data_IF_544790878188
#
_entry.id   IF_544790878188
#
_cell.length_a   1.000
_cell.length_b   1.000
_cell.length_c   1.000
_cell.angle_alpha   90.00
_cell.angle_beta   90.00
_cell.angle_gamma   90.00
#
_symmetry.space_group_name_H-M   'P 1'
#
loop_
_entity.id
_entity.type
_entity.pdbx_description
1 polymer ?
#
# COMPACT_ATOMS: atom_id res chain seq x y z
N UNK A 1 -29.05 15.99 -70.50
CA UNK A 1 -27.27 15.03 -70.12
C UNK A 1 -27.29 16.25 -69.38
N UNK A 2 -27.22 16.14 -68.05
CA UNK A 2 -26.52 16.31 -66.95
C UNK A 2 -25.70 15.84 -66.18
N UNK A 3 -24.47 15.33 -66.07
CA UNK A 3 -23.52 15.24 -65.60
C UNK A 3 -23.38 15.59 -63.96
N UNK A 4 -23.56 14.73 -62.89
CA UNK A 4 -23.69 14.87 -61.47
C UNK A 4 -22.42 13.65 -61.43
N UNK A 5 -21.01 14.66 -60.99
CA UNK A 5 -19.95 14.41 -60.07
C UNK A 5 -20.36 14.35 -58.84
N UNK A 6 -20.18 13.25 -57.95
CA UNK A 6 -20.48 12.90 -56.89
C UNK A 6 -18.66 12.62 -56.18
N UNK A 7 -18.68 14.11 -55.23
CA UNK A 7 -17.66 14.49 -54.61
C UNK A 7 -17.50 13.47 -53.03
N UNK A 8 -16.52 12.36 -53.04
CA UNK A 8 -16.27 11.62 -51.82
C UNK A 8 -15.37 12.46 -50.71
N UNK A 9 -15.93 12.71 -49.66
CA UNK A 9 -15.41 13.28 -48.57
C UNK A 9 -14.58 12.06 -47.98
N UNK A 10 -13.44 11.97 -48.04
CA UNK A 10 -12.87 11.08 -46.69
C UNK A 10 -12.77 11.85 -45.20
N UNK A 11 -13.51 11.31 -44.74
CA UNK A 11 -13.70 11.51 -43.02
C UNK A 11 -12.54 10.62 -42.92
N UNK A 12 -11.47 11.90 -42.18
CA UNK A 12 -10.22 10.73 -41.28
C UNK A 12 -11.48 10.86 -39.94
N UNK A 13 -11.36 9.95 -39.28
CA UNK A 13 -11.76 9.44 -37.99
C UNK A 13 -10.69 9.52 -37.51
N UNK A 14 -10.41 11.38 -36.33
CA UNK A 14 -9.81 11.07 -35.68
C UNK A 14 -9.81 10.18 -34.27
N UNK A 15 -9.01 8.83 -34.06
CA UNK A 15 -9.11 7.92 -32.89
C UNK A 15 -9.15 9.13 -31.78
N UNK A 16 -10.24 9.37 -31.05
CA UNK A 16 -10.08 9.42 -29.82
C UNK A 16 -9.29 8.74 -28.87
N UNK A 17 -7.97 8.26 -28.99
CA UNK A 17 -6.98 7.54 -27.54
C UNK A 17 -7.75 7.86 -26.73
N UNK A 18 -8.95 7.24 -26.08
CA UNK A 18 -9.44 7.12 -24.85
C UNK A 18 -8.24 5.93 -23.88
N UNK A 19 -7.42 6.77 -23.04
CA UNK A 19 -6.76 6.25 -22.17
C UNK A 19 -7.88 5.47 -21.72
N UNK A 20 -7.90 4.57 -21.84
CA UNK A 20 -8.96 3.46 -20.53
C UNK A 20 -8.17 3.52 -19.15
N UNK A 21 -9.08 3.91 -18.36
CA UNK A 21 -8.58 3.56 -16.95
C UNK A 21 -8.17 2.55 -16.76
N UNK A 22 -6.64 2.33 -16.31
CA UNK A 22 -5.95 1.01 -15.96
C UNK A 22 -6.88 -0.13 -14.76
N UNK A 23 -7.23 -1.19 -15.13
CA UNK A 23 -7.62 -2.31 -14.53
C UNK A 23 -6.78 -3.94 -14.39
N UNK A 24 -5.76 -3.24 -13.65
CA UNK A 24 -4.97 -4.29 -13.34
C UNK A 24 -4.82 -4.57 -11.98
N UNK A 25 -5.32 -3.79 -10.77
CA UNK A 25 -5.08 -4.05 -9.36
C UNK A 25 -7.01 -4.57 -9.53
N UNK A 26 -7.16 -6.06 -9.11
CA UNK A 26 -8.70 -6.67 -8.19
C UNK A 26 -8.96 -6.14 -7.42
N UNK A 27 -9.42 -5.30 -6.80
CA UNK A 27 -9.89 -4.41 -5.64
C UNK A 27 -10.97 -5.56 -5.36
N UNK A 28 -11.85 -6.23 -5.54
CA UNK A 28 -12.52 -7.44 -5.19
C UNK A 28 -11.78 -8.81 -4.46
N UNK A 29 -10.88 -9.07 -4.81
CA UNK A 29 -10.00 -9.81 -3.98
C UNK A 29 -9.39 -9.07 -3.07
N UNK A 30 -8.97 -7.91 -3.29
CA UNK A 30 -8.74 -7.10 -2.00
C UNK A 30 -9.44 -6.93 -0.61
N UNK A 31 -10.64 -6.66 -1.33
CA UNK A 31 -11.85 -7.11 0.19
C UNK A 31 -12.44 -7.94 0.16
N UNK A 32 -12.25 -9.68 -0.37
CA UNK A 32 -12.40 -10.76 -0.20
C UNK A 32 -11.25 -10.85 1.51
N UNK A 33 -10.08 -10.19 0.94
CA UNK A 33 -8.70 -10.94 2.10
C UNK A 33 -9.06 -9.72 3.09
N UNK A 34 -9.59 -8.30 2.97
CA UNK A 34 -10.09 -7.63 4.20
C UNK A 34 -11.19 -8.51 5.13
N UNK A 35 -12.14 -8.59 4.43
CA UNK A 35 -13.56 -9.31 5.05
C UNK A 35 -12.86 -11.02 5.87
N UNK A 36 -12.01 -11.34 5.30
CA UNK A 36 -10.93 -13.02 5.91
C UNK A 36 -10.16 -12.33 7.64
N UNK A 37 -9.53 -10.84 7.24
CA UNK A 37 -9.18 -10.60 8.02
C UNK A 37 -9.65 -9.94 9.17
N UNK A 38 -10.78 -9.41 8.65
CA UNK A 38 -11.98 -8.91 10.03
C UNK A 38 -12.49 -10.36 10.35
N UNK A 39 -12.84 -11.05 9.92
CA UNK A 39 -13.40 -12.56 10.77
C UNK A 39 -12.60 -13.00 11.67
N UNK A 40 -11.29 -12.84 11.77
CA UNK A 40 -10.63 -13.39 12.93
C UNK A 40 -10.68 -12.07 14.06
N UNK A 41 -11.02 -11.27 13.84
CA UNK A 41 -11.32 -10.14 15.00
C UNK A 41 -10.32 -9.46 15.35
N UNK A 42 -10.16 -9.04 16.51
CA UNK A 42 -9.18 -8.29 16.90
C UNK A 42 -7.51 -8.62 16.70
N UNK A 43 -6.45 -8.30 16.20
CA UNK A 43 -5.01 -8.85 16.00
C UNK A 43 -4.01 -7.95 16.77
N UNK A 44 -3.97 -7.96 17.58
CA UNK A 44 -2.95 -7.28 18.20
C UNK A 44 -1.47 -7.94 18.49
N UNK A 45 -0.25 -7.26 17.75
CA UNK A 45 0.90 -8.09 17.59
C UNK A 45 1.27 -9.04 18.46
N UNK A 46 1.34 -10.26 17.44
CA UNK A 46 1.74 -11.28 18.82
C UNK A 46 1.11 -12.41 19.25
N UNK A 47 -0.23 -11.61 18.85
CA UNK A 47 -1.49 -12.65 19.11
C UNK A 47 -1.65 -13.77 18.24
N UNK A 48 -2.83 -14.86 19.19
CA UNK A 48 -2.88 -16.02 18.21
C UNK A 48 -3.40 -15.73 16.84
N UNK A 49 -4.46 -14.76 16.82
CA UNK A 49 -5.32 -13.79 15.29
C UNK A 49 -4.41 -13.59 14.43
N UNK A 50 -3.20 -12.81 14.59
CA UNK A 50 -2.39 -12.54 13.83
C UNK A 50 -1.40 -13.51 13.51
N UNK A 51 -1.00 -14.36 14.33
CA UNK A 51 -0.36 -15.47 14.02
C UNK A 51 -1.07 -16.54 12.83
N UNK A 52 -2.05 -16.69 13.07
CA UNK A 52 -2.76 -17.37 12.03
C UNK A 52 -3.17 -16.05 10.53
N UNK A 53 -3.59 -14.95 11.02
CA UNK A 53 -3.50 -14.56 9.90
C UNK A 53 -1.44 -14.80 8.92
N UNK A 54 -0.87 -14.33 9.95
CA UNK A 54 0.47 -14.13 9.29
C UNK A 54 0.99 -15.73 8.49
N UNK A 55 0.52 -16.76 9.22
CA UNK A 55 0.27 -18.16 8.41
C UNK A 55 -0.39 -18.46 7.33
N UNK A 56 -1.79 -17.25 6.90
CA UNK A 56 -1.83 -17.12 6.05
C UNK A 56 -1.32 -16.19 5.06
N UNK A 57 -1.06 -15.26 5.43
CA UNK A 57 -0.58 -14.07 4.46
C UNK A 57 0.99 -14.75 3.68
N UNK A 58 1.88 -15.44 4.40
CA UNK A 58 2.94 -15.67 3.93
C UNK A 58 2.94 -17.02 2.71
N UNK A 59 1.50 -17.54 2.38
CA UNK A 59 1.85 -18.18 1.08
C UNK A 59 0.99 -17.40 0.23
N UNK A 60 0.36 -16.62 0.00
CA UNK A 60 -0.07 -15.22 -0.74
C UNK A 60 1.30 -14.57 -1.20
N UNK A 61 2.04 -14.11 -0.78
CA UNK A 61 3.25 -13.72 -1.52
C UNK A 61 4.02 -14.49 -2.18
N UNK A 62 4.74 -13.81 -2.42
CA UNK A 62 5.87 -14.34 -4.10
C UNK A 62 7.03 -14.92 -2.88
N UNK A 63 7.57 -16.08 -3.57
CA UNK A 63 9.17 -16.37 -2.33
C UNK A 63 8.37 -16.10 -0.79
N UNK A 64 7.16 -16.31 -0.52
CA UNK A 64 6.71 -16.24 1.01
C UNK A 64 7.57 -16.50 2.34
N UNK A 65 8.17 -15.31 3.35
CA UNK A 65 8.92 -16.12 4.26
C UNK A 65 8.41 -15.19 5.68
N UNK A 66 8.84 -15.79 6.89
CA UNK A 66 8.49 -14.89 7.92
C UNK A 66 10.10 -14.31 8.10
N UNK A 67 10.05 -13.01 8.45
CA UNK A 67 11.68 -12.35 9.34
C UNK A 67 11.30 -12.05 10.46
N UNK A 68 12.13 -12.92 11.39
CA UNK A 68 12.03 -12.73 13.22
C UNK A 68 12.07 -11.18 13.28
N UNK A 69 11.22 -10.45 14.19
CA UNK A 69 10.97 -9.24 14.81
C UNK A 69 11.49 -9.55 16.73
N UNK A 70 12.35 -8.58 16.99
CA UNK A 70 12.78 -8.40 18.89
C UNK A 70 11.09 -9.02 19.12
N UNK A 71 10.52 -9.17 20.50
CA UNK A 71 9.95 -9.77 21.60
C UNK A 71 8.90 -10.80 20.78
N UNK A 72 9.17 -11.27 19.72
CA UNK A 72 9.19 -12.95 19.18
C UNK A 72 7.69 -12.54 18.10
N UNK A 73 7.70 -11.65 17.80
CA UNK A 73 6.73 -10.69 16.70
C UNK A 73 7.85 -11.52 15.34
N UNK A 74 6.73 -10.97 14.00
CA UNK A 74 7.54 -11.35 12.86
C UNK A 74 6.72 -10.86 11.69
N UNK A 75 7.51 -10.22 10.88
CA UNK A 75 6.90 -9.43 9.71
C UNK A 75 6.83 -10.74 8.47
N UNK A 76 5.95 -10.47 7.83
CA UNK A 76 5.65 -11.78 6.91
C UNK A 76 6.40 -10.97 5.35
N UNK A 77 7.26 -11.19 4.65
CA UNK A 77 7.79 -10.61 3.84
C UNK A 77 7.99 -11.56 2.06
N UNK A 78 7.22 -11.30 0.92
CA UNK A 78 7.69 -11.85 -0.75
C UNK A 78 8.52 -11.16 -1.27
N UNK A 79 8.87 -11.78 -2.11
CA UNK A 79 10.25 -11.12 -3.32
C UNK A 79 9.73 -11.33 -4.33
N UNK A 80 9.39 -10.39 -5.42
CA UNK A 80 9.95 -10.67 -6.66
C UNK A 80 11.59 -10.40 -6.99
N UNK A 81 12.40 -11.26 -7.48
CA UNK A 81 13.57 -11.08 -7.56
C UNK A 81 14.33 -10.63 -8.44
N UNK A 82 15.07 -9.50 -8.33
CA UNK A 82 15.92 -8.34 -9.66
C UNK A 82 17.34 -7.68 -9.31
N UNK A 83 18.00 -7.12 -10.17
CA UNK A 83 19.14 -6.19 -9.68
C UNK A 83 18.70 -4.68 -9.00
N UNK A 84 19.82 -4.63 -8.25
CA UNK A 84 19.96 -3.12 -8.07
C UNK A 84 19.11 -3.26 -6.42
N UNK A 85 19.23 -1.63 -5.93
CA UNK A 85 18.35 -1.91 -5.12
C UNK A 85 16.78 -2.20 -4.61
N UNK A 86 16.56 -3.00 -4.14
CA UNK A 86 14.94 -3.17 -3.84
C UNK A 86 13.73 -2.19 -3.58
N UNK A 87 12.73 -2.17 -4.25
CA UNK A 87 11.60 -1.45 -4.00
C UNK A 87 11.03 -2.29 -3.35
N UNK A 88 10.05 -1.46 -1.93
CA UNK A 88 9.20 -2.13 -0.89
C UNK A 88 8.24 -1.47 -0.73
N UNK A 89 7.12 -2.18 -0.97
CA UNK A 89 5.45 -2.26 -0.49
C UNK A 89 5.60 -2.72 0.58
N UNK A 90 5.07 -1.70 1.45
CA UNK A 90 4.66 -2.54 3.16
C UNK A 90 3.18 -1.77 3.53
N UNK A 91 2.77 -2.55 4.30
CA UNK A 91 1.82 -2.27 5.65
C UNK A 91 1.65 -3.28 6.91
N UNK A 92 1.47 -2.49 7.68
CA UNK A 92 1.48 -3.48 9.01
C UNK A 92 0.07 -4.20 8.85
N UNK A 93 0.00 -5.17 9.54
CA UNK A 93 -0.66 -5.92 9.54
C UNK A 93 -1.56 -6.73 10.91
N UNK A 94 -1.02 -6.13 12.17
CA UNK A 94 -1.22 -5.64 13.64
C UNK A 94 -2.30 -5.16 13.98
N UNK A 95 -3.43 -5.04 14.99
CA UNK A 95 -4.27 -3.76 15.25
C UNK A 95 -4.05 -3.65 16.20
N UNK A 96 -4.26 -2.20 16.53
CA UNK A 96 -4.41 -1.75 18.45
C UNK A 96 -4.89 -2.95 19.23
N UNK A 97 -4.38 -2.58 20.01
CA UNK A 97 -5.09 -3.68 21.46
C UNK A 97 -6.08 -2.89 22.34
N UNK A 98 -6.27 -1.46 22.14
CA UNK A 98 -7.33 -1.15 22.73
C UNK A 98 -7.83 -0.09 21.39
N UNK A 99 -9.45 -0.10 21.44
CA UNK A 99 -10.17 -0.61 22.47
C UNK A 99 -10.72 -2.05 22.00
N UNK A 100 -11.44 -2.81 23.24
CA UNK A 100 -11.52 -4.25 22.87
C UNK A 100 -12.63 -3.98 22.14
N UNK A 101 -12.54 -4.99 20.88
CA UNK A 101 -13.15 -5.71 19.82
C UNK A 101 -12.50 -4.77 18.31
N UNK A 102 -11.69 -3.68 18.73
CA UNK A 102 -11.18 -3.21 17.40
C UNK A 102 -10.81 -3.84 16.21
N UNK A 103 -11.27 -4.01 15.27
CA UNK A 103 -10.83 -4.81 14.03
C UNK A 103 -10.55 -3.94 12.86
N UNK A 104 -9.81 -2.92 12.97
CA UNK A 104 -9.39 -2.04 12.01
C UNK A 104 -9.07 -2.83 10.78
N UNK A 105 -10.03 -2.27 10.18
CA UNK A 105 -10.79 -2.87 8.71
C UNK A 105 -10.03 -1.84 7.62
N UNK A 106 -9.94 -0.07 8.06
CA UNK A 106 -9.03 0.49 7.41
C UNK A 106 -7.27 0.20 7.80
N UNK A 107 -7.41 0.43 9.20
CA UNK A 107 -6.35 0.19 9.88
C UNK A 107 -5.66 -1.12 9.91
N UNK A 108 -4.64 -1.71 8.85
CA UNK A 108 -3.90 -2.38 9.13
C UNK A 108 -4.52 -3.51 8.21
N UNK A 109 -5.81 -4.07 7.83
CA UNK A 109 -6.28 -5.01 7.43
C UNK A 109 -6.68 -4.20 5.78
N UNK A 110 -7.18 -3.18 5.54
CA UNK A 110 -6.95 -2.39 4.50
C UNK A 110 -5.38 -2.26 3.46
N UNK A 111 -4.49 -2.30 4.14
CA UNK A 111 -3.17 -1.52 3.45
C UNK A 111 -2.61 -2.96 3.31
N UNK A 112 -2.54 -3.93 3.95
CA UNK A 112 -2.49 -5.84 4.11
C UNK A 112 -2.66 -6.01 3.22
N UNK A 113 -4.59 -6.03 3.12
CA UNK A 113 -4.74 -6.16 1.51
C UNK A 113 -4.17 -5.96 0.04
N UNK A 114 -4.10 -4.41 0.40
CA UNK A 114 -3.54 -3.77 -0.75
C UNK A 114 -2.56 -3.99 -0.97
N UNK A 115 -1.13 -4.63 -0.07
CA UNK A 115 0.50 -4.83 -0.28
C UNK A 115 0.01 -6.54 -0.99
N UNK A 116 -1.10 -7.22 -1.10
CA UNK A 116 -0.92 -8.51 -1.40
C UNK A 116 -1.44 -8.74 -2.88
N UNK A 117 -2.74 -7.81 -3.13
CA UNK A 117 -2.96 -8.20 -4.79
C UNK A 117 -1.94 -7.18 -5.25
N UNK A 118 -1.29 -5.94 -4.50
CA UNK A 118 0.22 -5.54 -5.24
C UNK A 118 0.82 -6.40 -5.84
N UNK A 119 1.30 -7.50 -4.76
CA UNK A 119 1.83 -8.58 -5.18
C UNK A 119 1.61 -9.31 -6.29
N UNK A 120 0.51 -9.60 -5.99
CA UNK A 120 -0.35 -10.81 -7.27
C UNK A 120 -0.15 -9.95 -8.88
N UNK A 121 -0.54 -8.59 -8.40
CA UNK A 121 -0.25 -7.70 -10.04
C UNK A 121 1.12 -6.81 -10.47
N UNK A 122 2.23 -7.07 -9.84
CA UNK A 122 3.21 -6.66 -10.07
C UNK A 122 3.76 -8.20 -10.62
N UNK A 123 3.28 -9.36 -10.32
CA UNK A 123 4.45 -10.86 -10.57
C UNK A 123 3.55 -10.83 -12.08
N UNK A 124 2.29 -10.10 -12.73
CA UNK A 124 1.65 -10.46 -13.54
C UNK A 124 2.76 -9.15 -15.07
N UNK A 125 2.46 -8.43 -14.67
CA UNK A 125 2.61 -7.01 -14.78
C UNK A 125 4.44 -6.36 -15.09
N UNK A 126 5.41 -7.21 -14.74
CA UNK A 126 7.02 -6.81 -14.65
C UNK A 126 7.47 -7.79 -16.06
N UNK A 127 7.81 -6.67 -16.27
CA UNK A 127 8.71 -7.60 -17.67
C UNK A 127 10.04 -8.26 -17.29
N UNK A 128 10.67 -8.82 -17.79
CA UNK A 128 11.71 -9.76 -17.05
C UNK A 128 13.18 -8.77 -17.10
N UNK A 129 13.89 -8.91 -15.91
CA UNK A 129 14.90 -8.30 -15.46
C UNK A 129 14.28 -6.96 -14.72
N UNK A 130 13.10 -6.87 -14.58
CA UNK A 130 13.06 -5.67 -13.46
C UNK A 130 14.01 -5.53 -12.18
N UNK A 131 13.53 -5.18 -11.92
CA UNK A 131 14.06 -4.17 -10.02
C UNK A 131 13.97 -5.42 -9.13
N UNK A 132 14.50 -5.93 -7.94
CA UNK A 132 14.33 -5.91 -7.33
C UNK A 132 12.94 -5.40 -6.12
N UNK A 133 11.88 -5.97 -5.97
CA UNK A 133 10.67 -5.48 -5.57
C UNK A 133 9.88 -6.19 -4.09
N UNK A 134 9.73 -5.77 -3.43
CA UNK A 134 9.46 -6.40 -2.06
C UNK A 134 8.14 -6.12 -1.38
N UNK A 135 7.57 -7.16 -0.91
CA UNK A 135 6.61 -6.64 -0.04
C UNK A 135 6.71 -7.50 1.50
N UNK A 136 6.36 -6.50 2.20
CA UNK A 136 6.45 -6.32 3.49
C UNK A 136 5.00 -6.02 4.60
N UNK A 137 4.57 -6.98 5.57
CA UNK A 137 3.95 -6.97 6.11
C UNK A 137 4.25 -6.74 7.70
N UNK A 138 4.07 -5.27 7.88
CA UNK A 138 4.93 -5.41 9.34
C UNK A 138 3.94 -6.00 10.67
N UNK A 139 4.72 -6.30 11.63
CA UNK A 139 4.00 -7.04 13.14
C UNK A 139 4.31 -6.34 14.06
N UNK A 140 3.84 -5.39 14.63
CA UNK A 140 3.72 -4.65 15.77
C UNK A 140 4.33 -2.93 15.51
N UNK A 141 3.44 -2.50 14.64
CA UNK A 141 3.26 -1.22 14.42
C UNK A 141 2.62 -0.45 15.39
N UNK A 142 1.65 -1.00 15.90
CA UNK A 142 0.85 -0.90 17.15
C UNK A 142 1.38 -0.63 18.25
N UNK A 143 1.26 0.23 19.17
CA UNK A 143 1.73 0.15 20.45
C UNK A 143 1.32 -0.41 21.33
N UNK A 144 2.38 -1.42 22.07
CA UNK A 144 2.21 -2.49 23.38
C UNK A 144 1.26 -1.82 24.10
N UNK A 145 0.28 -2.34 24.88
CA UNK A 145 -0.39 -2.10 26.18
C UNK A 145 0.59 -1.19 26.98
N UNK A 146 0.13 -0.22 27.95
CA UNK A 146 1.40 0.64 28.61
C UNK A 146 2.59 1.53 28.10
N UNK A 147 2.45 1.53 26.73
CA UNK A 147 3.15 2.19 26.24
C UNK A 147 2.51 3.41 26.02
N UNK A 148 3.22 5.16 26.85
CA UNK A 148 2.81 6.13 27.09
C UNK A 148 3.28 6.77 25.14
N UNK A 149 1.50 7.75 24.29
CA UNK A 149 1.56 8.13 23.22
C UNK A 149 2.56 9.03 22.84
N UNK A 150 3.44 9.98 24.41
CA UNK A 150 4.75 10.51 23.84
C UNK A 150 6.14 9.54 23.59
N UNK A 151 6.02 8.24 23.86
CA UNK A 151 6.39 7.43 23.61
C UNK A 151 6.09 6.09 22.64
N UNK A 152 5.45 6.58 21.36
CA UNK A 152 4.72 5.67 20.39
C UNK A 152 6.20 5.29 19.42
N UNK A 153 6.66 6.14 19.42
CA UNK A 153 7.91 5.90 18.50
C UNK A 153 9.19 5.04 18.79
N UNK A 154 8.89 4.90 19.99
CA UNK A 154 9.92 4.08 20.92
C UNK A 154 9.71 2.46 21.13
N UNK A 155 7.94 2.42 21.29
CA UNK A 155 7.41 1.39 21.52
C UNK A 155 6.74 0.31 20.51
N UNK A 156 6.46 1.17 19.23
CA UNK A 156 5.28 1.37 18.38
C UNK A 156 6.88 0.85 17.38
N UNK A 157 6.39 0.37 16.04
CA UNK A 157 7.15 0.35 14.69
C UNK A 157 7.91 -0.97 14.77
N UNK A 158 7.56 -1.67 15.60
CA UNK A 158 8.94 -3.06 16.12
C UNK A 158 9.26 -3.78 14.63
N UNK A 159 8.18 -4.05 13.72
CA UNK A 159 8.58 -4.66 12.45
C UNK A 159 9.08 -3.96 11.75
N UNK A 160 8.78 -2.59 11.35
CA UNK A 160 9.55 -1.54 9.97
C UNK A 160 10.82 -1.53 10.40
N UNK A 161 11.30 -0.90 12.39
CA UNK A 161 12.67 -0.59 12.64
C UNK A 161 13.03 -2.02 12.26
N UNK A 162 13.22 -3.31 12.51
CA UNK A 162 13.60 -4.54 12.51
C UNK A 162 14.52 -4.62 11.22
N UNK A 163 12.85 -4.86 10.25
CA UNK A 163 13.46 -4.35 8.51
C UNK A 163 14.41 -4.31 8.03
N UNK A 164 13.78 -2.50 8.47
CA UNK A 164 14.66 -1.14 7.84
C UNK A 164 16.49 -1.69 8.15
N UNK A 165 16.36 -1.78 9.70
CA UNK A 165 17.20 -2.31 10.45
C UNK A 165 18.22 -3.47 9.45
N UNK A 166 17.74 -4.47 9.26
CA UNK A 166 18.64 -5.57 8.65
C UNK A 166 18.84 -5.78 7.58
N UNK A 167 18.00 -4.43 6.09
CA UNK A 167 17.69 -4.28 5.10
C UNK A 167 18.56 -3.19 4.49
N UNK A 168 19.01 -2.27 5.41
CA UNK A 168 19.63 -1.22 5.10
C UNK A 168 20.23 -0.69 3.56
N UNK A 169 21.46 -1.81 3.67
CA UNK A 169 21.85 -1.84 2.34
C UNK A 169 21.19 -2.02 0.95
N UNK A 170 20.39 -3.02 1.08
CA UNK A 170 19.68 -2.93 0.22
C UNK A 170 18.67 -2.83 -0.68
N UNK A 171 18.07 -1.64 0.18
CA UNK A 171 16.54 -1.05 -0.46
C UNK A 171 17.18 0.08 -0.87
N UNK A 172 16.25 0.41 -1.87
CA UNK A 172 16.19 1.83 -2.33
C UNK A 172 15.08 2.27 -2.09
N UNK A 173 13.89 2.22 -1.76
CA UNK A 173 12.80 3.10 -1.51
C UNK A 173 11.66 1.92 -0.78
N UNK A 174 10.81 3.08 0.01
CA UNK A 174 9.24 2.46 0.75
C UNK A 174 8.23 2.65 0.22
N UNK A 175 7.26 2.49 -0.11
CA UNK A 175 6.16 2.85 -0.72
C UNK A 175 5.26 2.31 0.36
N UNK A 176 4.35 3.28 1.56
CA UNK A 176 4.12 2.47 2.91
C UNK A 176 2.43 2.89 2.42
N UNK A 177 1.42 1.82 2.88
CA UNK A 177 -0.01 1.78 2.59
C UNK A 177 -0.71 2.14 4.12
N UNK A 178 -1.17 2.88 4.39
CA UNK A 178 -2.19 2.44 5.92
C UNK A 178 -3.33 3.72 5.32
N UNK A 179 -4.22 3.42 5.67
CA UNK A 179 -6.12 3.95 5.67
C UNK A 179 -6.03 4.53 4.26
N UNK A 180 -6.11 3.52 3.67
CA UNK A 180 -6.10 3.67 1.99
C UNK A 180 -7.15 3.22 1.74
N UNK A 181 -8.34 2.74 2.07
CA UNK A 181 -10.08 2.43 1.84
C UNK A 181 -10.73 3.02 2.05
N UNK A 182 -11.17 4.03 2.91
CA UNK A 182 -11.85 5.03 3.48
C UNK A 182 -13.13 5.48 2.13
N UNK A 183 -14.23 5.45 2.18
CA UNK A 183 -15.25 6.36 1.36
C UNK A 183 -14.75 7.99 1.39
N UNK A 184 -14.21 8.30 0.11
CA UNK A 184 -14.04 9.61 -0.17
C UNK A 184 -12.44 10.05 0.47
N UNK A 185 -11.70 8.89 0.24
CA UNK A 185 -10.62 8.68 0.19
C UNK A 185 -9.91 9.91 -0.28
N UNK A 186 -8.79 10.93 0.43
CA UNK A 186 -8.12 11.97 0.04
C UNK A 186 -6.48 11.86 0.19
N UNK A 187 -5.57 11.82 -0.44
CA UNK A 187 -3.95 11.67 -0.05
C UNK A 187 -3.52 12.69 -0.58
N UNK A 188 -3.33 13.57 0.48
CA UNK A 188 -2.35 14.68 0.07
C UNK A 188 -0.96 14.15 0.61
N UNK A 189 0.23 14.71 0.13
CA UNK A 189 1.60 14.07 0.81
C UNK A 189 1.79 14.58 2.25
N UNK A 190 1.77 13.33 2.91
CA UNK A 190 1.84 13.14 4.40
C UNK A 190 3.35 14.24 4.15
N UNK A 191 3.45 14.99 5.19
CA UNK A 191 4.52 15.67 6.11
C UNK A 191 6.01 15.12 6.16
N UNK A 192 6.61 14.03 6.00
CA UNK A 192 7.81 13.63 6.27
C UNK A 192 8.18 12.61 5.35
N UNK A 193 7.19 12.08 4.13
CA UNK A 193 7.28 11.54 2.72
C UNK A 193 8.32 12.34 1.90
N UNK A 194 8.84 11.47 1.06
CA UNK A 194 10.06 11.97 0.12
C UNK A 194 9.34 12.67 -0.87
N UNK A 195 9.52 14.24 -0.77
CA UNK A 195 8.97 14.97 -1.91
C UNK A 195 8.83 14.48 -3.24
N UNK A 196 9.98 13.72 -4.26
CA UNK A 196 10.78 13.72 -5.40
C UNK A 196 9.59 12.22 -5.31
N UNK A 197 9.93 11.20 -4.62
CA UNK A 197 9.11 10.02 -4.47
C UNK A 197 7.18 10.09 -4.92
N UNK A 198 6.76 11.10 -4.18
CA UNK A 198 5.27 11.30 -4.04
C UNK A 198 5.26 12.30 -5.59
N UNK A 199 6.24 13.07 -6.00
CA UNK A 199 6.21 13.34 -7.36
C UNK A 199 5.40 12.70 -8.29
N UNK A 200 6.34 11.67 -8.32
CA UNK A 200 6.65 10.20 -9.17
C UNK A 200 5.00 9.56 -9.08
N UNK A 201 4.54 9.37 -7.59
CA UNK A 201 3.35 8.74 -7.45
C UNK A 201 2.28 9.88 -8.10
N UNK A 202 2.42 11.10 -7.68
CA UNK A 202 1.33 11.49 -8.41
C UNK A 202 1.42 11.78 -9.64
N UNK A 203 2.14 11.41 -10.40
CA UNK A 203 2.26 11.00 -12.17
C UNK A 203 1.81 9.73 -12.78
N UNK A 204 2.39 8.86 -11.80
CA UNK A 204 1.57 7.80 -12.00
C UNK A 204 0.09 7.40 -11.94
N UNK A 205 -0.58 8.11 -11.04
CA UNK A 205 -1.82 8.45 -10.59
C UNK A 205 -2.39 9.12 -11.94
N UNK A 206 -2.09 9.88 -12.40
CA UNK A 206 -2.36 10.60 -13.26
C UNK A 206 -2.54 10.22 -14.68
N UNK A 207 -1.67 9.10 -14.88
CA UNK A 207 -1.45 8.03 -16.24
C UNK A 207 -2.41 7.32 -16.18
N UNK A 208 -2.85 7.00 -14.96
CA UNK A 208 -3.75 5.90 -14.74
C UNK A 208 -5.32 6.43 -14.74
N UNK A 209 -6.05 7.74 -14.70
CA UNK A 209 -6.70 8.20 -14.52
C UNK A 209 -7.28 8.16 -12.78
N UNK A 210 -6.76 8.51 -12.09
CA UNK A 210 -6.89 8.27 -10.62
C UNK A 210 -6.42 9.58 -9.99
N UNK A 211 -5.83 10.73 -10.17
CA UNK A 211 -5.14 11.92 -9.74
C UNK A 211 -6.16 13.12 -8.88
N UNK A 212 -7.29 12.41 -8.78
CA UNK A 212 -8.11 13.37 -8.32
C UNK A 212 -8.09 12.60 -6.62
N UNK A 213 -7.54 11.83 -6.31
CA UNK A 213 -7.46 10.61 -5.14
C UNK A 213 -5.91 11.33 -4.23
N UNK A 214 -4.98 11.38 -5.44
CA UNK A 214 -3.58 12.61 -4.61
C UNK A 214 -3.57 14.14 -4.64
N UNK A 215 -4.27 14.81 -4.32
CA UNK A 215 -4.49 16.30 -4.85
C UNK A 215 -2.76 16.99 -3.89
N UNK A 216 -3.13 18.23 -4.36
CA UNK A 216 -2.30 18.89 -4.26
C UNK A 216 -1.96 19.45 -2.63
N UNK A 217 -0.98 19.66 -2.04
CA UNK A 217 -1.17 20.02 -0.67
C UNK A 217 -0.17 18.63 0.26
N UNK A 218 0.10 19.02 1.61
CA UNK A 218 0.63 18.29 2.28
C UNK A 218 -0.49 18.36 3.82
N UNK A 219 -0.25 17.24 4.12
CA UNK A 219 -0.61 16.60 5.79
C UNK A 219 0.56 17.30 6.62
N UNK A 220 0.25 17.46 7.82
CA UNK A 220 1.33 17.14 9.01
C UNK A 220 1.99 15.93 8.78
N UNK A 221 3.01 15.94 9.21
CA UNK A 221 3.95 15.15 9.15
C UNK A 221 3.36 13.90 10.65
N UNK A 222 3.16 12.75 10.17
CA UNK A 222 3.23 11.43 11.43
C UNK A 222 4.09 10.92 11.81
N UNK A 223 4.21 9.84 12.33
CA UNK A 223 5.40 8.76 13.01
C UNK A 223 4.69 7.66 12.92
N UNK A 224 5.15 7.13 12.05
CA UNK A 224 4.30 5.40 11.27
C UNK A 224 5.63 4.62 10.38
N UNK A 225 5.60 3.83 10.03
CA UNK A 225 6.51 2.74 9.78
C UNK A 225 7.35 3.02 8.69
N UNK A 226 6.78 4.35 7.90
CA UNK A 226 8.05 4.85 7.02
C UNK A 226 9.05 5.79 7.81
N UNK A 227 9.12 5.97 8.66
CA UNK A 227 10.02 6.75 9.63
C UNK A 227 11.41 6.10 9.85
N UNK A 228 11.11 4.77 9.96
CA UNK A 228 12.47 4.18 10.46
C UNK A 228 13.29 4.02 9.31
N UNK A 229 12.47 4.01 7.83
CA UNK A 229 13.47 3.96 6.75
C UNK A 229 13.88 5.31 6.02
N UNK A 230 13.05 6.33 6.57
CA UNK A 230 13.44 7.35 6.39
C UNK A 230 15.06 7.79 6.94
N UNK A 231 15.08 7.18 8.68
CA UNK A 231 15.77 7.71 9.51
C UNK A 231 17.16 6.90 9.22
N UNK A 232 16.78 5.67 8.54
CA UNK A 232 18.10 4.82 7.67
C UNK A 232 18.98 5.33 6.78
N UNK A 233 17.98 6.40 5.93
CA UNK A 233 18.32 7.52 4.64
C UNK A 233 18.06 6.68 3.76
N UNK A 234 16.58 6.12 3.75
CA UNK A 234 15.96 5.23 2.58
C UNK A 234 14.66 6.07 2.04
N UNK A 235 14.61 6.92 1.17
CA UNK A 235 13.49 7.49 0.76
C UNK A 235 12.34 6.39 0.75
N UNK A 236 11.21 7.54 1.39
CA UNK A 236 9.68 6.13 1.81
C UNK A 236 8.93 7.60 1.61
N UNK A 237 7.50 6.89 1.01
CA UNK A 237 6.50 7.49 1.37
C UNK A 237 5.34 6.96 2.03
N UNK A 238 4.49 7.43 2.62
CA UNK A 238 3.19 6.96 3.12
C UNK A 238 2.01 7.59 2.69
N UNK A 239 1.21 6.66 2.25
CA UNK A 239 0.10 6.48 1.56
C UNK A 239 -1.03 6.80 2.50
N UNK A 240 -1.41 8.02 3.60
CA UNK A 240 -2.33 7.70 4.53
C UNK A 240 -3.14 8.45 4.53
N UNK A 241 -4.76 8.48 4.93
CA UNK A 241 -5.69 9.26 5.15
C UNK A 241 -6.15 9.64 6.02
N UNK A 242 -5.09 10.85 7.12
CA UNK A 242 -4.74 10.35 8.35
C UNK A 242 -6.18 11.40 9.08
N UNK A 243 -7.09 12.25 7.92
CA UNK A 243 -8.38 12.44 8.21
C UNK A 243 -9.19 11.66 8.63
N UNK A 244 -9.25 10.31 9.02
CA UNK A 244 -10.19 9.36 7.95
C UNK A 244 -10.88 9.71 9.42
N UNK A 245 -12.03 9.68 10.04
CA UNK A 245 -13.19 9.99 10.85
C UNK A 245 -13.41 9.01 12.03
N UNK A 246 -13.33 7.50 11.65
CA UNK A 246 -13.00 6.19 12.39
C UNK A 246 -11.80 5.99 12.88
N UNK A 247 -10.62 6.56 12.49
CA UNK A 247 -9.44 5.99 12.69
C UNK A 247 -9.31 5.63 14.27
N UNK A 248 -9.02 4.54 14.78
CA UNK A 248 -8.99 4.20 16.41
C UNK A 248 -9.92 4.15 16.98
N UNK A 249 -10.94 4.13 16.30
CA UNK A 249 -12.31 3.56 16.75
C UNK A 249 -13.13 1.80 16.91
N UNK A 250 -13.71 1.51 17.27
CA UNK A 250 -15.07 0.64 17.24
C UNK A 250 -15.69 0.65 15.98
N UNK A 251 -15.69 2.08 15.12
CA UNK A 251 -16.25 1.98 13.78
C UNK A 251 -15.60 1.93 12.90
N UNK A 252 -14.34 2.03 12.66
CA UNK A 252 -13.18 1.31 11.48
C UNK A 252 -13.75 -0.47 11.42
N UNK A 253 -14.40 -0.04 10.42
CA UNK A 253 -15.12 -1.78 10.14
C UNK A 253 -15.56 -1.45 8.26
N UNK A 254 -15.93 -2.75 7.91
CA UNK A 254 -15.73 -2.70 6.67
C UNK A 254 -16.67 -1.79 5.70
N UNK A 255 -18.07 -1.15 6.35
CA UNK A 255 -19.10 -0.43 5.36
C UNK A 255 -18.29 0.95 5.34
N UNK A 256 -17.06 1.40 6.23
CA UNK A 256 -16.94 2.39 6.03
C UNK A 256 -15.58 2.71 5.06
N UNK A 257 -15.72 1.26 4.40
CA UNK A 257 -14.57 1.78 3.40
C UNK A 257 -15.41 1.45 1.38
N UNK A 258 -14.52 1.48 0.54
CA UNK A 258 -14.71 1.61 -0.54
C UNK A 258 -13.95 1.09 -1.70
N UNK A 259 -14.77 0.14 -2.69
CA UNK A 259 -13.63 -0.30 -3.12
C UNK A 259 -13.09 0.44 -4.13
N UNK A 260 -13.84 1.40 -4.64
CA UNK A 260 -13.34 2.48 -5.97
C UNK A 260 -11.87 3.27 -5.32
N UNK A 261 -12.14 3.45 -4.27
CA UNK A 261 -10.88 3.95 -3.52
C UNK A 261 -9.61 3.18 -3.35
N UNK A 262 -9.45 2.12 -2.93
CA UNK A 262 -9.06 1.41 -2.55
C UNK A 262 -8.21 0.48 -4.57
N UNK A 263 -8.85 0.53 -5.16
CA UNK A 263 -8.56 0.22 -6.47
C UNK A 263 -7.50 1.53 -6.85
N UNK A 264 -8.42 2.99 -6.69
CA UNK A 264 -7.32 4.12 -7.12
C UNK A 264 -5.84 3.67 -6.69
N UNK A 265 -5.89 3.35 -5.55
CA UNK A 265 -4.57 3.13 -4.34
C UNK A 265 -3.46 2.45 -5.34
N UNK A 266 -4.30 1.23 -5.49
CA UNK A 266 -3.52 -0.20 -6.34
C UNK A 266 -3.14 -0.12 -7.76
N UNK A 267 -4.12 0.76 -8.59
CA UNK A 267 -3.66 1.05 -9.59
C UNK A 267 -2.58 2.22 -9.94
N UNK A 268 -2.26 3.29 -9.02
CA UNK A 268 -1.58 4.15 -8.81
C UNK A 268 0.27 3.48 -8.12
N UNK A 269 -0.02 2.62 -7.45
CA UNK A 269 1.07 2.11 -7.13
C UNK A 269 1.72 1.26 -7.56
N UNK A 270 0.75 0.21 -8.18
CA UNK A 270 1.15 -0.64 -9.61
C UNK A 270 1.84 0.32 -10.65
N UNK A 271 1.32 1.14 -11.42
CA UNK A 271 1.75 1.86 -12.11
C UNK A 271 3.67 2.69 -11.92
N UNK A 272 3.62 3.15 -10.94
CA UNK A 272 4.14 3.90 -9.68
C UNK A 272 5.72 2.61 -10.08
N UNK A 273 5.57 1.32 -9.72
CA UNK A 273 6.27 0.29 -10.03
C UNK A 273 6.77 -0.18 -10.59
N UNK A 274 5.88 -0.51 -11.71
CA UNK A 274 6.80 -0.75 -12.58
C UNK A 274 7.27 0.28 -13.87
N UNK A 275 7.03 1.57 -13.57
CA UNK A 275 7.82 2.55 -13.72
C UNK A 275 9.35 2.51 -13.40
N UNK A 276 9.52 2.49 -12.60
CA UNK A 276 10.95 2.53 -11.62
C UNK A 276 11.23 1.24 -11.58
N UNK A 277 10.35 -0.23 -11.74
CA UNK A 277 11.55 -1.48 -11.83
C UNK A 277 11.90 -1.63 -13.23
N UNK A 278 11.08 -1.09 -13.70
CA UNK A 278 11.67 -1.46 -15.70
C UNK A 278 13.20 -0.74 -15.95
N UNK A 279 13.84 -1.19 -16.35
CA UNK A 279 15.14 -0.78 -17.47
C UNK A 279 15.17 0.57 -17.94
#
# INVERSE_FOLDING_TARGET
>A
MALCLAASGCGGEEGEDGGGEADRFDSTAAFELIDEQLALGQRPAGSPQLRRLGDRLVAELPQGRFEPVPGGLRNVAGTLPGPGPAIVIGAHYDTEAQPPGFVGANDGAAGTAAVVELARTLERELPDGHRDVRFVLFDGEEEPPGCPDARFEQCALRGSRAYAAAHAGELGELILLDYVANRGLRLPREGNSDPDLWAELREAAAAVGVADRFPEGRQPPIIDDHVPFLRAGIPAIDLIDFSYEHADTLEDTADKLDPDALDAVGEAVAELVIRRATP
#
